data_IF_733896133785
#
_entry.id   IF_733896133785
#
_cell.length_a   1.000
_cell.length_b   1.000
_cell.length_c   1.000
_cell.angle_alpha   90.00
_cell.angle_beta   90.00
_cell.angle_gamma   90.00
#
_symmetry.space_group_name_H-M   'P 1'
#
loop_
_entity.id
_entity.type
_entity.pdbx_description
1 polymer ?
#
# COMPACT_ATOMS: atom_id res chain seq x y z
N UNK A 1 -15.30 2.48 16.16
CA UNK A 1 -14.23 3.03 15.56
C UNK A 1 -12.91 3.75 16.34
N UNK A 2 -13.35 4.66 17.54
CA UNK A 2 -12.48 5.05 18.16
C UNK A 2 -11.55 4.24 18.91
N UNK A 3 -12.50 3.53 19.44
CA UNK A 3 -11.74 2.17 20.30
C UNK A 3 -10.57 1.71 19.55
N UNK A 4 -11.23 1.32 18.43
CA UNK A 4 -9.68 0.72 17.65
C UNK A 4 -9.19 1.71 17.39
N UNK A 5 -9.33 2.76 17.00
CA UNK A 5 -7.43 3.60 17.05
C UNK A 5 -7.62 4.03 18.45
N UNK A 6 -8.07 4.34 19.29
CA UNK A 6 -7.19 4.21 20.19
C UNK A 6 -6.13 2.77 20.91
N UNK A 7 -6.57 1.66 20.64
CA UNK A 7 -6.19 0.09 20.77
C UNK A 7 -4.52 0.51 20.06
N UNK A 8 -4.99 1.23 18.53
CA UNK A 8 -3.87 0.54 17.62
C UNK A 8 -2.75 1.56 17.82
N UNK A 9 -3.51 2.67 18.67
CA UNK A 9 -2.38 3.89 18.81
C UNK A 9 -1.72 3.52 20.21
N UNK A 10 -1.99 2.87 20.99
CA UNK A 10 -0.94 2.39 22.00
C UNK A 10 -0.47 0.93 21.84
N UNK A 11 -0.12 0.43 20.58
CA UNK A 11 0.15 -0.33 19.93
C UNK A 11 1.04 0.20 19.06
N UNK A 12 0.74 0.73 17.88
CA UNK A 12 1.44 0.37 17.07
C UNK A 12 1.72 2.08 16.69
N UNK A 13 1.27 3.40 17.96
CA UNK A 13 1.42 4.70 17.39
C UNK A 13 2.82 4.97 16.46
N UNK A 14 4.06 4.45 17.74
CA UNK A 14 5.12 5.02 16.82
C UNK A 14 5.38 4.49 15.07
N UNK A 15 5.11 3.67 14.70
CA UNK A 15 4.69 3.03 13.24
C UNK A 15 3.90 4.01 12.59
N UNK A 16 2.89 4.34 13.24
CA UNK A 16 1.20 4.47 12.64
C UNK A 16 1.80 6.16 11.84
N UNK A 17 2.50 7.07 13.14
CA UNK A 17 3.18 8.55 13.01
C UNK A 17 4.69 8.19 11.58
N UNK A 18 5.23 7.39 11.62
CA UNK A 18 5.96 7.41 10.63
C UNK A 18 5.48 7.30 8.77
N UNK A 19 4.41 6.06 9.38
CA UNK A 19 3.39 6.29 7.93
C UNK A 19 2.75 7.10 7.73
N UNK A 20 2.56 8.09 8.43
CA UNK A 20 1.59 9.27 7.97
C UNK A 20 2.72 10.36 7.44
N UNK A 21 3.71 10.06 7.54
CA UNK A 21 5.00 11.22 7.12
C UNK A 21 4.95 10.91 5.24
N UNK A 22 4.30 9.60 4.74
CA UNK A 22 4.25 9.56 3.22
C UNK A 22 3.12 10.24 3.19
N UNK A 23 3.36 10.98 2.00
CA UNK A 23 2.19 11.98 1.41
C UNK A 23 1.31 11.11 0.58
N UNK A 24 0.34 10.90 0.85
CA UNK A 24 -0.90 10.58 0.52
C UNK A 24 -1.24 9.34 1.38
N UNK A 25 -1.08 8.87 2.58
CA UNK A 25 -1.12 7.96 3.77
C UNK A 25 -1.76 8.81 4.95
N UNK A 26 -2.84 8.91 4.84
CA UNK A 26 -3.41 9.06 6.23
C UNK A 26 -3.78 8.44 7.56
N UNK A 27 -4.20 8.56 8.64
CA UNK A 27 -4.44 7.82 9.68
C UNK A 27 -5.14 6.61 9.60
N UNK A 28 -6.41 6.66 8.84
CA UNK A 28 -6.81 5.27 8.65
C UNK A 28 -6.47 4.56 7.78
N UNK A 29 -5.56 4.73 6.93
CA UNK A 29 -4.47 3.65 6.30
C UNK A 29 -3.74 3.49 7.18
N UNK A 30 -3.13 4.13 7.70
CA UNK A 30 -1.65 3.88 8.69
C UNK A 30 -2.26 2.73 9.53
N UNK A 31 -3.16 3.13 10.34
CA UNK A 31 -4.13 2.24 11.38
C UNK A 31 -3.96 0.98 10.95
N UNK A 32 -4.75 0.94 9.34
CA UNK A 32 -4.61 -0.77 8.85
C UNK A 32 -3.69 -1.14 8.30
N UNK A 33 -2.71 -0.28 8.31
CA UNK A 33 -1.52 -1.35 7.76
C UNK A 33 -0.65 -1.60 8.72
N UNK A 34 -0.79 -1.29 10.10
CA UNK A 34 -0.04 -1.67 10.80
C UNK A 34 -0.91 -2.26 11.20
N UNK A 35 -2.21 -2.55 11.72
CA UNK A 35 -2.90 -4.13 12.32
C UNK A 35 -3.06 -4.81 11.25
N UNK A 36 -3.40 -4.92 10.42
CA UNK A 36 -2.96 -6.24 9.46
C UNK A 36 -1.33 -6.42 9.14
N UNK A 37 -0.49 -5.74 9.54
CA UNK A 37 0.65 -6.47 8.81
C UNK A 37 1.25 -7.07 10.51
N UNK A 38 0.54 -6.25 11.46
CA UNK A 38 0.86 -6.66 12.71
C UNK A 38 2.47 -5.61 13.05
N UNK A 39 2.41 -4.74 12.78
CA UNK A 39 3.86 -4.11 12.42
C UNK A 39 4.97 -4.21 11.31
N UNK A 40 4.16 -4.81 10.13
CA UNK A 40 5.54 -5.37 9.45
C UNK A 40 6.06 -6.27 9.81
N UNK A 41 5.83 -7.09 11.13
CA UNK A 41 6.77 -8.05 11.19
C UNK A 41 6.71 -9.29 10.78
N UNK A 42 5.47 -9.57 10.10
CA UNK A 42 4.39 -10.90 9.06
C UNK A 42 5.73 -11.12 7.68
N UNK A 43 6.09 -10.06 7.83
CA UNK A 43 7.01 -10.07 5.98
C UNK A 43 8.64 -9.50 6.23
N UNK A 44 8.91 -10.37 5.30
CA UNK A 44 10.51 -10.00 5.36
C UNK A 44 10.83 -9.29 3.98
N UNK A 45 9.59 -8.88 3.26
CA UNK A 45 10.15 -7.98 1.84
C UNK A 45 8.65 -7.50 1.49
N UNK A 46 9.08 -6.31 0.97
CA UNK A 46 7.77 -5.72 0.61
C UNK A 46 7.49 -6.57 -0.57
N UNK A 47 7.34 -7.13 -1.70
CA UNK A 47 7.11 -8.25 -2.58
C UNK A 47 6.15 -9.01 -2.02
N UNK A 48 6.21 -9.64 -0.81
CA UNK A 48 5.61 -10.48 0.26
C UNK A 48 4.29 -9.72 0.55
N UNK A 49 4.56 -8.91 1.01
CA UNK A 49 3.68 -7.67 1.46
C UNK A 49 2.46 -7.75 0.71
N UNK A 50 3.04 -7.11 -0.48
CA UNK A 50 1.74 -6.70 -1.99
C UNK A 50 1.52 -7.84 -2.52
N UNK A 51 2.10 -9.13 -2.75
CA UNK A 51 0.89 -10.63 -2.90
C UNK A 51 0.43 -10.27 -1.44
N UNK A 52 0.60 -10.15 -0.56
CA UNK A 52 -0.72 -10.87 0.12
C UNK A 52 -1.91 -10.07 0.22
N UNK A 53 -1.84 -8.36 0.35
CA UNK A 53 -2.80 -7.63 0.02
C UNK A 53 -3.20 -7.76 -1.22
N UNK A 54 -2.74 -8.33 -2.19
CA UNK A 54 -3.12 -8.63 -3.77
C UNK A 54 -2.74 -7.95 -4.95
N UNK A 55 -1.79 -6.73 -4.50
CA UNK A 55 -1.64 -6.17 -5.72
C UNK A 55 -0.74 -6.50 -6.76
N UNK A 56 -0.29 -7.98 -6.64
CA UNK A 56 0.73 -8.23 -7.49
C UNK A 56 -0.06 -8.93 -8.44
N UNK A 57 0.67 -9.29 -9.80
CA UNK A 57 -0.11 -9.39 -11.32
C UNK A 57 -0.26 -10.77 -10.77
N UNK A 58 -1.24 -11.84 -11.04
CA UNK A 58 -1.57 -12.78 -10.95
C UNK A 58 -0.57 -13.11 -12.41
N UNK A 59 0.23 -14.03 -12.26
CA UNK A 59 0.32 -14.87 -13.65
C UNK A 59 -0.37 -16.15 -13.28
N UNK A 60 -1.39 -15.91 -14.51
CA UNK A 60 -2.19 -16.99 -14.56
C UNK A 60 -1.54 -18.33 -15.72
N UNK A 61 -0.93 -18.40 -15.89
CA UNK A 61 -0.29 -19.28 -16.63
C UNK A 61 -0.80 -20.43 -16.52
N UNK A 62 -0.62 -21.27 -16.39
CA UNK A 62 -0.93 -22.68 -16.34
C UNK A 62 -1.91 -22.60 -16.40
N UNK A 63 -2.57 -22.54 -16.71
CA UNK A 63 -3.81 -22.57 -16.54
C UNK A 63 -4.22 -23.39 -16.41
N UNK A 64 -4.46 -23.80 -16.45
CA UNK A 64 -4.92 -24.85 -15.96
C UNK A 64 -5.48 -24.37 -14.96
N UNK A 65 -5.94 -24.74 -14.57
CA UNK A 65 -6.68 -24.57 -13.69
C UNK A 65 -7.32 -22.97 -13.55
N UNK A 66 -6.52 -22.81 -12.88
CA UNK A 66 -6.87 -22.01 -12.86
C UNK A 66 -7.55 -21.03 -13.25
N UNK A 67 -8.07 -21.12 -13.04
CA UNK A 67 -9.49 -21.03 -12.94
C UNK A 67 -9.55 -20.00 -11.99
N UNK A 68 -9.53 -19.84 -11.93
CA UNK A 68 -9.40 -19.14 -11.28
C UNK A 68 -9.52 -17.94 -10.98
N UNK A 69 -9.85 -17.56 -10.56
CA UNK A 69 -9.89 -16.47 -10.44
C UNK A 69 -9.20 -15.81 -10.05
N UNK A 70 -8.45 -15.81 -9.62
CA UNK A 70 -8.31 -15.40 -8.45
C UNK A 70 -8.47 -14.12 -8.34
N UNK A 71 -9.04 -14.82 -7.11
CA UNK A 71 -9.98 -13.89 -6.59
C UNK A 71 -8.84 -13.09 -5.31
N UNK A 72 -8.64 -12.41 -5.21
CA UNK A 72 -8.47 -11.69 -3.65
C UNK A 72 -9.28 -12.42 -2.84
N UNK A 73 -8.37 -12.33 -1.83
CA UNK A 73 -8.85 -13.09 -0.55
C UNK A 73 -9.20 -11.70 -0.35
N UNK A 74 -10.76 -11.94 0.15
CA UNK A 74 -11.00 -10.88 0.71
C UNK A 74 -11.07 -10.46 1.94
N UNK A 75 -12.02 -10.58 2.58
CA UNK A 75 -11.75 -10.11 3.82
C UNK A 75 -10.96 -9.24 4.60
N UNK A 76 -10.76 -8.22 5.08
CA UNK A 76 -9.59 -7.15 5.37
C UNK A 76 -8.73 -6.83 4.21
N UNK A 77 -8.39 -7.75 3.71
CA UNK A 77 -7.61 -7.15 2.41
C UNK A 77 -8.12 -6.43 1.22
N UNK A 78 -9.27 -6.61 1.22
CA UNK A 78 -9.71 -5.83 0.13
C UNK A 78 -10.44 -4.54 0.70
N UNK A 79 -10.24 -4.47 2.28
CA UNK A 79 -10.71 -3.12 2.58
C UNK A 79 -9.50 -1.83 2.87
N UNK A 80 -7.83 -2.81 2.86
CA UNK A 80 -6.58 -2.34 2.29
C UNK A 80 -6.40 -1.75 1.41
N UNK A 81 -6.66 -2.33 -0.18
CA UNK A 81 -6.58 -2.37 -1.69
C UNK A 81 -7.72 -1.14 -1.38
N UNK A 82 -8.94 -1.22 -1.13
CA UNK A 82 -9.69 0.11 -1.43
C UNK A 82 -8.79 1.37 -0.62
N UNK A 83 -8.43 1.21 0.40
CA UNK A 83 -8.19 2.65 1.21
C UNK A 83 -6.77 3.15 0.47
N UNK A 84 -5.78 2.34 -0.36
CA UNK A 84 -4.81 2.05 -0.98
C UNK A 84 -4.73 3.03 -2.18
N UNK A 85 -5.83 2.42 -2.86
CA UNK A 85 -6.58 2.75 -3.92
C UNK A 85 -7.22 4.50 -3.62
N UNK A 86 -7.78 4.97 -2.91
CA UNK A 86 -8.16 6.27 -2.84
C UNK A 86 -6.80 6.86 -2.69
N UNK A 87 -5.81 6.36 -1.87
CA UNK A 87 -4.76 7.06 -1.00
C UNK A 87 -4.15 7.69 -2.52
N UNK A 88 -3.75 6.70 -3.22
CA UNK A 88 -3.30 6.94 -4.75
C UNK A 88 -3.77 8.31 -5.39
N UNK A 89 -5.28 8.97 -5.34
CA UNK A 89 -5.51 10.04 -5.68
C UNK A 89 -4.65 11.23 -5.26
N UNK A 90 -4.37 10.98 -3.78
CA UNK A 90 -3.57 12.40 -3.41
C UNK A 90 -2.56 11.91 -3.96
N UNK A 91 -1.87 11.13 -3.68
CA UNK A 91 -0.35 10.71 -3.54
C UNK A 91 0.41 11.19 -5.23
N UNK A 92 -0.24 11.13 -6.00
CA UNK A 92 -0.38 11.27 -7.27
C UNK A 92 -0.22 12.82 -7.60
N UNK A 93 -0.77 14.01 -6.50
CA UNK A 93 -0.06 14.89 -6.21
C UNK A 93 0.88 15.55 -5.57
N UNK A 94 1.12 15.11 -4.19
CA UNK A 94 2.08 15.34 -3.20
C UNK A 94 3.01 14.63 -3.05
N UNK A 95 3.10 13.23 -3.36
CA UNK A 95 4.29 12.67 -3.33
C UNK A 95 5.20 12.40 -4.46
N UNK A 96 6.20 13.01 -4.22
CA UNK A 96 7.38 12.95 -5.32
C UNK A 96 7.24 11.89 -6.67
N UNK A 97 7.48 11.07 -5.97
CA UNK A 97 8.00 9.84 -6.87
C UNK A 97 6.46 8.88 -7.32
N UNK A 98 5.58 9.17 -6.94
CA UNK A 98 4.21 8.86 -7.47
C UNK A 98 3.88 9.61 -8.41
N UNK A 99 4.11 11.19 -8.41
CA UNK A 99 3.37 11.99 -9.09
C UNK A 99 4.28 11.54 -10.36
N UNK A 100 6.01 11.45 -10.49
CA UNK A 100 6.30 10.66 -11.56
C UNK A 100 6.46 9.66 -12.10
N UNK A 101 5.90 8.81 -11.25
CA UNK A 101 5.09 7.55 -11.67
C UNK A 101 4.33 7.53 -12.97
N UNK A 102 3.32 8.53 -11.86
CA UNK A 102 1.96 8.84 -12.31
C UNK A 102 2.12 9.54 -13.90
N UNK A 103 3.12 10.52 -14.02
CA UNK A 103 3.34 11.38 -15.16
C UNK A 103 3.88 10.43 -16.26
N UNK A 104 4.79 9.10 -15.71
CA UNK A 104 5.93 8.72 -16.95
C UNK A 104 4.81 7.67 -17.45
N UNK A 105 3.44 7.12 -16.67
CA UNK A 105 2.78 5.87 -17.18
C UNK A 105 1.79 6.57 -17.54
N UNK A 106 1.51 8.13 -17.82
CA UNK A 106 0.55 7.95 -19.06
C UNK A 106 1.07 8.98 -20.12
N UNK A 107 2.22 9.46 -19.93
CA UNK A 107 2.96 9.52 -21.06
C UNK A 107 2.91 8.43 -22.25
N UNK A 108 3.03 7.15 -21.52
CA UNK A 108 3.32 5.74 -22.27
C UNK A 108 1.63 5.19 -22.58
N UNK A 109 0.30 5.90 -22.38
CA UNK A 109 -1.03 5.92 -22.63
C UNK A 109 -2.17 4.76 -21.74
N UNK A 110 -1.08 4.44 -20.52
CA UNK A 110 -1.78 3.38 -19.32
C UNK A 110 -3.23 4.05 -19.29
N UNK A 111 -4.21 3.35 -18.74
CA UNK A 111 -5.49 3.82 -18.02
C UNK A 111 -5.41 4.25 -16.93
N UNK A 112 -6.21 5.33 -16.66
CA UNK A 112 -5.97 5.89 -15.23
C UNK A 112 -6.00 4.70 -14.11
N UNK A 113 -6.81 4.09 -14.33
CA UNK A 113 -6.93 2.86 -13.42
C UNK A 113 -5.97 2.15 -13.14
N UNK A 114 -5.20 1.46 -13.78
CA UNK A 114 -3.46 1.10 -14.46
C UNK A 114 -2.95 1.85 -13.19
N UNK A 115 -2.59 2.82 -13.63
CA UNK A 115 -1.94 4.01 -13.29
C UNK A 115 -2.16 4.02 -11.93
N UNK A 116 -3.08 4.37 -11.02
CA UNK A 116 -3.77 4.32 -9.61
C UNK A 116 -3.16 3.04 -9.44
N UNK A 117 -3.47 2.03 -9.82
CA UNK A 117 -3.00 0.73 -8.83
C UNK A 117 -1.87 0.76 -8.59
N UNK A 118 -0.85 0.88 -9.38
CA UNK A 118 0.92 0.98 -10.04
C UNK A 118 1.17 2.35 -8.77
N UNK A 119 0.59 2.71 -8.12
CA UNK A 119 1.25 4.32 -7.49
C UNK A 119 0.50 3.60 -5.83
N UNK A 120 -0.74 3.04 -5.90
CA UNK A 120 -1.19 2.37 -4.94
C UNK A 120 -0.13 1.19 -4.27
N UNK A 121 0.79 0.09 -5.43
CA UNK A 121 1.64 -0.42 -4.95
C UNK A 121 3.12 0.04 -4.72
N UNK A 122 3.35 1.57 -5.39
CA UNK A 122 4.16 2.20 -4.97
C UNK A 122 3.98 2.34 -3.39
N UNK A 123 3.37 2.98 -2.82
CA UNK A 123 2.74 3.46 -1.68
C UNK A 123 3.39 2.24 -0.78
N UNK A 124 2.59 1.18 -0.72
CA UNK A 124 3.04 -0.27 -0.82
C UNK A 124 4.42 -0.37 0.45
N UNK A 125 5.15 -0.34 -1.16
CA UNK A 125 6.61 -0.28 -0.64
C UNK A 125 7.12 0.76 0.35
N UNK A 126 6.73 2.29 -0.18
CA UNK A 126 7.29 2.79 0.76
C UNK A 126 6.56 2.55 2.41
N UNK A 127 5.69 2.43 2.71
CA UNK A 127 4.89 2.02 3.95
C UNK A 127 5.87 1.04 4.54
N UNK A 128 6.29 -0.04 3.40
CA UNK A 128 7.15 -1.58 4.06
C UNK A 128 8.60 -0.96 4.64
N UNK A 129 8.88 -0.26 3.49
CA UNK A 129 10.47 0.42 4.15
C UNK A 129 10.72 1.36 5.44
N UNK A 130 9.84 2.02 5.41
CA UNK A 130 9.37 2.92 6.93
C UNK A 130 8.98 2.01 7.98
N UNK A 131 7.74 1.27 7.91
CA UNK A 131 7.58 0.71 8.62
C UNK A 131 8.31 -0.42 9.42
N UNK A 132 8.53 -1.23 8.07
CA UNK A 132 9.82 -2.38 8.91
C UNK A 132 10.96 -1.97 9.46
N UNK A 133 11.71 -0.62 8.73
CA UNK A 133 12.66 -0.35 9.27
C UNK A 133 12.96 0.72 10.09
N UNK A 134 11.97 1.27 10.32
CA UNK A 134 11.78 2.33 11.33
C UNK A 134 11.87 3.71 10.78
N UNK A 135 12.25 3.96 9.46
CA UNK A 135 12.77 5.33 8.81
C UNK A 135 11.64 6.01 8.59
N UNK A 136 11.69 7.07 8.56
CA UNK A 136 10.68 8.37 8.33
C UNK A 136 10.93 8.39 6.87
N UNK A 137 9.63 9.00 6.20
CA UNK A 137 9.84 9.72 4.14
C UNK A 137 10.53 10.69 4.46
N UNK A 138 11.58 10.24 2.87
CA UNK A 138 12.57 11.37 2.49
C UNK A 138 11.84 11.56 1.39
N UNK A 139 12.02 12.87 0.82
CA UNK A 139 11.36 13.44 -0.47
C UNK A 139 12.30 12.76 -1.53
N UNK A 140 13.98 12.52 -0.93
CA UNK A 140 14.69 12.33 -1.98
C UNK A 140 15.31 10.86 -2.19
N UNK A 141 14.59 10.24 -1.10
CA UNK A 141 14.51 8.64 -1.21
C UNK A 141 13.81 7.74 -1.94
N UNK A 142 12.56 8.33 -1.40
CA UNK A 142 11.38 7.79 -1.96
C UNK A 142 11.26 8.51 -3.69
#
# INVERSE_FOLDING_TARGET
EDEIEKLAKEEYGATMEKLETIPGIGRKTSIMLSLITDNFKKFESSKQLIAYIGFSPRIYQSGTSVKGKGHICKMGKSQVRKLLYVCSFSAKFWNKTCREMYERLNEVGKPERVIKIAIANKLLKQAFAIGKYGRIYEKEYC
#
